data_IF_580729137746
#
_entry.id   IF_580729137746
#
_cell.length_a   1.000
_cell.length_b   1.000
_cell.length_c   1.000
_cell.angle_alpha   90.00
_cell.angle_beta   90.00
_cell.angle_gamma   90.00
#
_symmetry.space_group_name_H-M   'P 1'
#
loop_
_entity.id
_entity.type
_entity.pdbx_description
1 polymer ?
#
# COMPACT_ATOMS: atom_id res chain seq x y z
N UNK A 1 -5.61 1.53 6.58
CA UNK A 1 -6.11 3.43 6.04
C UNK A 1 -7.50 3.50 6.72
N UNK A 2 -8.45 2.65 7.25
CA UNK A 2 -9.82 2.84 7.63
C UNK A 2 -9.06 3.65 9.31
N UNK A 3 -8.21 3.26 10.22
CA UNK A 3 -7.60 3.76 11.59
C UNK A 3 -7.28 5.44 11.20
N UNK A 4 -6.27 5.69 10.12
CA UNK A 4 -6.25 7.03 9.65
C UNK A 4 -6.83 7.64 9.28
N UNK A 5 -8.27 7.60 8.29
CA UNK A 5 -9.30 8.26 8.35
C UNK A 5 -10.29 8.86 9.57
N UNK A 6 -10.05 7.88 10.58
CA UNK A 6 -10.30 8.39 11.83
C UNK A 6 -9.41 8.99 12.61
N UNK A 7 -8.09 9.12 12.38
CA UNK A 7 -6.98 10.02 13.10
C UNK A 7 -6.78 11.66 12.32
N UNK A 8 -8.30 12.20 11.61
CA UNK A 8 -8.08 13.48 11.07
C UNK A 8 -7.17 13.62 9.44
N UNK A 9 -7.24 12.74 8.81
CA UNK A 9 -6.62 12.93 7.72
C UNK A 9 -7.22 13.08 6.68
N UNK A 10 -7.09 14.34 6.29
CA UNK A 10 -7.63 15.40 5.21
C UNK A 10 -7.74 15.09 3.59
N UNK A 11 -6.88 14.33 3.64
CA UNK A 11 -6.24 14.21 2.33
C UNK A 11 -6.11 12.76 1.88
N UNK A 12 -6.58 12.07 1.17
CA UNK A 12 -6.46 10.42 0.54
C UNK A 12 -6.20 10.19 -1.07
N UNK A 13 -4.74 9.77 -1.55
CA UNK A 13 -5.21 9.07 -3.09
C UNK A 13 -5.26 7.73 -2.14
N UNK A 14 -5.75 6.84 -3.37
CA UNK A 14 -6.12 5.34 -3.11
C UNK A 14 -5.91 4.56 -4.03
N UNK A 15 -5.27 3.52 -4.93
CA UNK A 15 -4.77 3.08 -6.06
C UNK A 15 -5.03 1.73 -5.59
N UNK A 16 -5.39 0.85 -6.57
CA UNK A 16 -5.61 -0.43 -6.50
C UNK A 16 -6.41 -0.84 -7.86
N UNK A 17 -5.58 -1.57 -8.91
CA UNK A 17 -6.43 -2.24 -10.13
C UNK A 17 -7.38 -3.87 -9.81
N UNK A 18 -7.59 -3.91 -8.74
CA UNK A 18 -8.14 -5.46 -8.16
C UNK A 18 -9.45 -5.11 -8.33
N UNK A 19 -10.00 -6.45 -8.60
CA UNK A 19 -11.56 -6.37 -7.81
C UNK A 19 -11.67 -7.59 -6.89
N UNK A 20 -12.66 -7.01 -6.06
CA UNK A 20 -12.86 -8.37 -4.94
C UNK A 20 -12.98 -9.71 -5.24
N UNK A 21 -12.74 -10.68 -4.40
CA UNK A 21 -12.39 -11.49 -5.23
C UNK A 21 -13.20 -12.68 -3.79
N UNK A 22 -14.20 -13.99 -4.38
CA UNK A 22 -14.11 -14.16 -3.38
C UNK A 22 -13.41 -15.36 -1.98
N UNK A 23 -11.59 -15.70 -2.61
CA UNK A 23 -10.42 -15.66 -1.50
C UNK A 23 -10.12 -14.31 -1.08
N UNK A 24 -10.25 -13.39 -1.11
CA UNK A 24 -10.07 -12.34 -0.03
C UNK A 24 -11.32 -12.35 1.24
N UNK A 25 -12.57 -12.94 1.19
CA UNK A 25 -13.37 -12.48 2.10
C UNK A 25 -12.45 -13.18 3.56
N UNK A 26 -11.35 -13.96 3.70
CA UNK A 26 -11.00 -14.25 5.02
C UNK A 26 -9.88 -13.27 5.72
N UNK A 27 -9.32 -12.59 4.43
CA UNK A 27 -8.84 -11.44 5.41
C UNK A 27 -8.52 -9.72 5.06
N UNK A 28 -9.66 -9.84 3.93
CA UNK A 28 -9.47 -8.52 3.86
C UNK A 28 -11.33 -7.53 3.80
N UNK A 29 -11.35 -6.38 4.66
CA UNK A 29 -12.06 -5.91 5.67
C UNK A 29 -12.77 -5.56 4.83
N UNK A 30 -13.15 -5.24 2.77
CA UNK A 30 -13.80 -4.60 1.99
C UNK A 30 -14.56 -6.06 1.62
N UNK A 31 -13.78 -7.05 1.81
CA UNK A 31 -14.92 -8.51 0.92
C UNK A 31 -15.47 -8.99 1.18
N UNK A 32 -16.69 -8.51 1.41
CA UNK A 32 -18.09 -9.41 1.39
C UNK A 32 -18.66 -10.53 0.32
N UNK A 33 -19.61 -11.17 0.55
CA UNK A 33 -20.02 -11.45 -0.19
C UNK A 33 -21.19 -10.46 -1.05
N UNK A 34 -21.39 -9.20 -0.63
CA UNK A 34 -22.34 -8.55 -1.15
C UNK A 34 -21.59 -7.80 -2.24
N UNK A 35 -19.79 -6.98 -1.55
CA UNK A 35 -19.11 -6.60 -2.93
C UNK A 35 -18.13 -7.54 -4.01
N UNK A 36 -18.50 -8.70 -4.16
CA UNK A 36 -17.85 -9.88 -4.86
C UNK A 36 -18.01 -9.24 -6.30
N UNK A 37 -16.60 -9.14 -6.87
CA UNK A 37 -16.87 -8.44 -8.40
C UNK A 37 -16.33 -7.01 -8.40
N UNK A 38 -16.57 -6.24 -7.43
CA UNK A 38 -16.35 -4.79 -7.28
C UNK A 38 -15.08 -4.30 -7.00
N UNK A 39 -14.76 -3.60 -8.05
CA UNK A 39 -13.77 -2.74 -8.05
C UNK A 39 -12.67 -2.43 -6.35
N UNK A 40 -12.16 -3.01 -5.48
CA UNK A 40 -11.44 -2.89 -4.12
C UNK A 40 -11.31 -1.14 -4.12
N UNK A 41 -11.34 -0.30 -4.61
CA UNK A 41 -11.00 0.93 -4.54
C UNK A 41 -12.14 1.90 -4.36
N UNK A 42 -13.05 1.07 -5.21
CA UNK A 42 -14.47 1.90 -5.12
C UNK A 42 -15.52 1.22 -3.68
N UNK A 43 -14.77 0.15 -3.16
CA UNK A 43 -15.42 -0.17 -1.83
C UNK A 43 -14.70 -0.01 -0.85
N UNK A 44 -13.59 0.46 -1.11
CA UNK A 44 -13.10 1.74 -0.01
C UNK A 44 -13.23 3.04 0.10
N UNK A 45 -13.70 3.36 -0.97
CA UNK A 45 -13.36 4.81 -0.92
C UNK A 45 -14.97 5.31 -0.26
N UNK A 46 -15.83 4.33 -0.59
CA UNK A 46 -17.48 4.44 0.00
C UNK A 46 -17.21 4.35 1.91
N UNK A 47 -16.51 3.91 1.96
CA UNK A 47 -16.38 3.28 3.48
C UNK A 47 -15.36 4.35 4.46
N UNK A 48 -14.30 4.59 3.46
CA UNK A 48 -13.78 5.85 4.42
C UNK A 48 -14.39 7.34 4.17
N UNK A 49 -15.55 7.36 3.09
CA UNK A 49 -16.52 8.82 3.24
C UNK A 49 -17.45 8.38 3.60
N UNK A 50 -17.69 7.13 4.06
CA UNK A 50 -19.16 7.19 5.08
C UNK A 50 -17.99 7.43 6.49
N UNK A 51 -17.02 6.98 7.19
CA UNK A 51 -16.14 7.19 8.31
C UNK A 51 -15.61 8.75 8.36
N UNK A 52 -15.83 9.25 7.80
CA UNK A 52 -15.31 10.80 7.35
C UNK A 52 -15.86 11.35 5.69
N UNK A 53 -17.09 12.38 5.80
CA UNK A 53 -17.42 12.69 4.47
C UNK A 53 -17.05 13.82 4.37
N UNK A 54 -15.52 14.40 4.96
CA UNK A 54 -14.90 15.94 4.95
C UNK A 54 -14.10 15.21 4.13
N UNK A 55 -13.63 14.16 4.09
CA UNK A 55 -11.99 13.60 3.60
C UNK A 55 -12.24 13.89 2.26
N UNK A 56 -11.00 14.50 1.72
CA UNK A 56 -10.54 14.68 0.43
C UNK A 56 -10.28 13.33 -0.28
N UNK A 57 -10.89 12.58 -1.00
CA UNK A 57 -10.36 11.20 -1.43
C UNK A 57 -10.44 11.38 -3.36
N UNK A 58 -9.05 10.69 -3.58
CA UNK A 58 -8.64 10.57 -4.72
C UNK A 58 -8.89 8.86 -5.17
N UNK A 59 -9.54 8.39 -5.48
CA UNK A 59 -9.77 6.87 -5.94
C UNK A 59 -9.41 6.32 -7.56
N UNK A 60 -8.73 6.14 -7.12
CA UNK A 60 -7.99 5.27 -8.97
C UNK A 60 -8.27 4.29 -9.11
N UNK A 61 -9.11 3.48 -10.05
CA UNK A 61 -9.15 2.01 -10.13
C UNK A 61 -7.87 1.62 -11.56
N UNK A 62 -6.71 1.43 -11.00
CA UNK A 62 -5.80 0.95 -12.61
C UNK A 62 -4.61 0.41 -11.54
N UNK A 63 -3.74 -0.52 -12.26
CA UNK A 63 -2.90 -0.95 -11.68
C UNK A 63 -1.79 0.07 -12.14
N UNK A 64 -0.93 0.27 -11.06
CA UNK A 64 0.48 1.84 -11.41
C UNK A 64 1.47 0.54 -11.95
N UNK A 65 1.76 0.78 -13.31
CA UNK A 65 2.93 1.05 -14.19
C UNK A 65 4.29 1.60 -13.42
N UNK A 66 5.59 0.74 -13.76
CA UNK A 66 6.57 1.37 -13.34
C UNK A 66 6.57 2.61 -13.40
N UNK A 67 6.82 3.07 -14.80
CA UNK A 67 6.79 3.91 -15.34
C UNK A 67 6.39 5.30 -14.94
N UNK A 68 5.15 5.02 -14.40
CA UNK A 68 3.73 6.11 -13.64
C UNK A 68 4.36 6.48 -12.40
N UNK A 69 5.00 5.45 -11.37
CA UNK A 69 4.73 5.71 -10.27
C UNK A 69 6.19 7.01 -10.28
N UNK A 70 6.77 7.49 -10.47
CA UNK A 70 8.39 8.51 -10.40
C UNK A 70 6.78 9.95 -10.91
N UNK A 71 6.38 9.93 -11.31
CA UNK A 71 5.41 10.84 -12.06
C UNK A 71 4.48 11.24 -10.74
N UNK A 72 3.36 9.72 -10.10
CA UNK A 72 2.92 10.30 -9.35
C UNK A 72 3.43 10.58 -8.32
N UNK A 73 4.21 10.15 -7.49
CA UNK A 73 4.94 10.62 -6.56
C UNK A 73 5.37 12.22 -6.34
N UNK A 74 6.26 12.70 -7.43
CA UNK A 74 6.78 13.89 -8.45
C UNK A 74 5.15 14.79 -7.79
N UNK A 75 4.67 14.37 -8.72
CA UNK A 75 3.36 15.75 -9.02
C UNK A 75 2.53 15.83 -8.36
N UNK A 76 2.45 14.86 -7.09
CA UNK A 76 0.98 15.44 -6.12
C UNK A 76 1.75 15.16 -4.78
N UNK A 77 2.75 15.80 -4.07
CA UNK A 77 3.75 15.90 -2.94
C UNK A 77 3.23 15.39 -1.69
N UNK A 78 3.20 14.10 -2.05
CA UNK A 78 2.34 13.17 -0.74
C UNK A 78 3.34 13.44 0.67
N UNK A 79 3.44 13.77 1.82
CA UNK A 79 3.46 13.64 3.05
C UNK A 79 4.19 12.55 3.97
N UNK A 80 3.18 11.70 2.98
CA UNK A 80 3.46 10.37 3.17
C UNK A 80 2.42 9.10 2.44
N UNK A 81 3.80 8.19 2.29
CA UNK A 81 3.41 6.99 1.44
C UNK A 81 3.09 5.35 2.22
N UNK A 82 2.39 4.95 1.96
CA UNK A 82 2.02 3.43 2.41
C UNK A 82 2.29 2.63 0.95
N UNK A 83 3.11 1.86 1.14
CA UNK A 83 3.17 0.49 0.75
C UNK A 83 2.57 -0.46 0.81
N UNK A 84 1.56 -0.97 0.43
CA UNK A 84 1.30 -2.29 0.21
C UNK A 84 0.91 -3.30 -0.70
N UNK A 85 1.71 -2.71 -1.84
CA UNK A 85 1.67 -3.62 -2.96
C UNK A 85 2.39 -5.28 -2.20
N UNK A 86 2.46 -6.38 -3.22
CA UNK A 86 2.28 -7.73 -2.73
C UNK A 86 3.60 -7.79 -4.18
N UNK A 87 3.87 -7.34 -4.83
CA UNK A 87 4.50 -7.85 -5.76
C UNK A 87 6.09 -7.38 -6.41
N UNK A 88 7.07 -7.27 -6.20
CA UNK A 88 7.91 -6.92 -6.40
C UNK A 88 8.70 -5.85 -7.19
N UNK A 89 8.28 -5.97 -8.05
CA UNK A 89 8.66 -5.05 -9.61
C UNK A 89 8.31 -3.43 -9.34
N UNK A 90 6.80 -3.51 -8.99
CA UNK A 90 5.78 -2.28 -8.56
C UNK A 90 6.48 -1.45 -7.41
N UNK A 91 6.38 -2.50 -6.26
CA UNK A 91 7.02 -2.24 -4.77
C UNK A 91 8.54 -1.22 -5.35
N UNK A 92 9.66 -1.78 -5.71
CA UNK A 92 11.02 -1.18 -5.92
C UNK A 92 10.30 -0.58 -6.63
N UNK A 93 10.04 0.16 -7.51
CA UNK A 93 9.50 1.46 -8.05
C UNK A 93 9.31 2.42 -7.45
N UNK A 94 8.09 2.01 -6.32
CA UNK A 94 7.41 2.82 -5.43
C UNK A 94 8.58 3.35 -4.39
N UNK A 95 9.70 2.16 -3.71
CA UNK A 95 9.98 2.64 -2.53
C UNK A 95 10.95 3.69 -3.78
N UNK A 96 12.29 3.44 -4.24
CA UNK A 96 12.41 4.42 -5.00
C UNK A 96 12.31 5.09 -5.48
N UNK A 97 11.41 5.20 -5.77
CA UNK A 97 10.82 6.89 -6.14
C UNK A 97 10.09 7.75 -4.97
N UNK A 98 10.13 7.12 -4.08
CA UNK A 98 9.71 8.10 -2.82
C UNK A 98 11.28 8.28 -2.26
N UNK A 99 12.25 7.22 -2.17
CA UNK A 99 13.83 8.33 -1.82
C UNK A 99 13.77 9.24 -2.40
N UNK A 100 13.73 9.01 -3.95
CA UNK A 100 14.21 10.02 -4.46
C UNK A 100 13.85 11.41 -4.90
N UNK A 101 12.25 11.43 -4.28
CA UNK A 101 11.92 12.51 -3.86
C UNK A 101 11.90 12.68 -2.41
N UNK A 102 12.93 12.39 -1.60
CA UNK A 102 12.49 12.41 0.18
C UNK A 102 10.86 12.42 0.42
N UNK A 103 10.14 11.61 -0.13
CA UNK A 103 8.87 11.58 0.76
C UNK A 103 8.99 10.23 1.67
N UNK A 104 8.30 10.42 2.91
CA UNK A 104 7.86 9.48 3.59
C UNK A 104 7.33 8.37 3.28
N UNK A 105 7.91 6.70 3.50
CA UNK A 105 7.25 5.78 2.98
C UNK A 105 7.26 5.07 4.48
N UNK A 106 6.34 4.00 4.30
CA UNK A 106 6.62 3.46 5.32
C UNK A 106 5.60 2.09 3.97
N UNK A 107 6.49 0.59 4.03
CA UNK A 107 5.85 -0.71 3.04
C UNK A 107 5.79 -1.97 3.88
N UNK A 108 4.80 -2.41 3.72
CA UNK A 108 4.47 -3.83 4.18
C UNK A 108 4.83 -4.89 3.15
N UNK A 109 5.53 -6.10 4.26
CA UNK A 109 5.98 -7.09 3.77
C UNK A 109 5.07 -8.34 3.79
N UNK A 110 5.86 -9.30 3.48
CA UNK A 110 5.12 -10.37 3.53
C UNK A 110 4.18 -11.38 5.24
N UNK A 111 3.41 -11.18 5.06
CA UNK A 111 2.16 -11.75 6.06
C UNK A 111 1.66 -12.98 6.14
N UNK A 112 1.45 -13.47 4.57
CA UNK A 112 1.49 -15.01 5.02
C UNK A 112 1.65 -16.42 5.40
N UNK A 113 1.40 -17.42 6.16
CA UNK A 113 1.50 -17.77 7.58
C UNK A 113 1.87 -17.48 9.17
N UNK A 114 1.47 -16.22 8.87
CA UNK A 114 1.59 -15.66 10.34
C UNK A 114 0.35 -15.16 10.85
N UNK A 115 0.33 -15.60 12.21
CA UNK A 115 -0.43 -16.16 12.90
C UNK A 115 -0.67 -14.54 14.29
N UNK A 116 0.56 -14.22 14.50
CA UNK A 116 0.19 -13.84 16.01
C UNK A 116 0.58 -12.01 15.41
N UNK A 117 0.00 -11.23 15.40
CA UNK A 117 -0.21 -9.75 14.88
C UNK A 117 0.60 -9.28 16.39
N UNK A 118 0.97 -9.49 17.33
CA UNK A 118 1.54 -9.00 18.06
C UNK A 118 3.54 -9.27 18.04
N UNK A 119 3.46 -9.67 17.29
CA UNK A 119 5.29 -9.58 16.42
C UNK A 119 4.44 -8.78 15.30
N UNK A 120 4.47 -7.93 15.18
CA UNK A 120 4.41 -7.03 13.92
C UNK A 120 5.31 -6.01 14.15
N UNK A 121 6.39 -5.62 13.78
CA UNK A 121 7.21 -4.70 13.94
C UNK A 121 7.78 -3.97 13.10
N UNK A 122 8.05 -2.38 13.61
CA UNK A 122 8.56 -1.52 12.49
C UNK A 122 10.53 -1.52 12.35
N UNK A 123 10.67 -1.62 11.46
CA UNK A 123 12.49 -2.00 11.00
C UNK A 123 12.78 -1.38 9.51
N UNK A 124 13.86 -0.97 9.99
CA UNK A 124 14.58 -0.65 8.49
C UNK A 124 14.50 -2.19 7.57
N UNK A 125 14.82 -1.68 6.56
CA UNK A 125 14.47 -3.45 5.71
C UNK A 125 15.98 -4.10 5.74
N UNK A 126 16.89 -3.37 6.82
CA UNK A 126 18.10 -4.25 6.43
C UNK A 126 18.10 -5.06 7.66
N UNK A 127 16.76 -4.62 8.36
CA UNK A 127 17.11 -5.06 9.70
C UNK A 127 15.79 -6.48 9.71
N UNK A 128 14.97 -6.79 8.82
CA UNK A 128 14.34 -7.50 8.62
C UNK A 128 14.62 -8.55 8.11
N UNK A 129 13.58 -9.77 9.03
CA UNK A 129 14.24 -11.11 8.91
C UNK A 129 12.87 -12.11 8.78
N UNK A 130 13.00 -13.61 8.29
CA UNK A 130 11.87 -14.59 8.28
C UNK A 130 10.75 -14.10 7.38
N UNK A 131 11.07 -13.18 6.41
CA UNK A 131 10.24 -12.84 5.47
C UNK A 131 10.55 -13.01 4.04
N UNK A 132 10.63 -13.80 2.97
CA UNK A 132 10.82 -13.80 1.90
C UNK A 132 10.72 -12.70 0.65
N UNK A 133 9.74 -11.81 0.80
CA UNK A 133 9.25 -10.34 -0.01
C UNK A 133 10.29 -9.84 0.84
N UNK A 134 10.78 -9.28 1.88
CA UNK A 134 11.60 -8.63 2.20
C UNK A 134 13.11 -8.65 2.02
N UNK A 135 13.57 -10.26 2.02
CA UNK A 135 14.54 -10.41 1.53
C UNK A 135 15.02 -10.11 -0.02
N UNK A 136 13.57 -10.08 -0.89
CA UNK A 136 13.90 -10.09 -2.40
C UNK A 136 13.95 -8.78 -2.44
N UNK A 137 13.34 -7.49 -1.54
CA UNK A 137 13.11 -5.95 -1.82
C UNK A 137 14.77 -5.75 -1.08
N UNK A 138 15.29 -6.08 -0.28
CA UNK A 138 16.56 -5.77 0.15
C UNK A 138 17.73 -6.10 -0.37
N UNK A 139 17.91 -7.25 -1.40
CA UNK A 139 18.66 -7.84 -2.46
C UNK A 139 18.86 -6.46 -3.34
N UNK A 140 17.18 -6.07 -3.99
CA UNK A 140 17.12 -5.47 -5.32
C UNK A 140 17.58 -3.60 -4.99
N UNK A 141 17.23 -3.58 -3.98
CA UNK A 141 17.48 -1.89 -3.13
C UNK A 141 19.01 -2.23 -3.23
N UNK A 142 19.62 -2.93 -2.82
CA UNK A 142 21.16 -2.84 -2.68
C UNK A 142 21.88 -3.45 -4.06
N UNK A 143 21.08 -3.34 -4.92
CA UNK A 143 21.58 -3.51 -6.34
C UNK A 143 21.64 -2.14 -6.97
N UNK A 144 20.82 -1.66 -6.63
CA UNK A 144 20.12 -0.04 -6.74
C UNK A 144 21.23 0.80 -6.40
N UNK A 145 22.34 0.31 -5.02
CA UNK A 145 22.94 1.56 -3.97
C UNK A 145 22.53 1.45 -3.08
N UNK A 146 20.91 1.31 -2.96
CA UNK A 146 20.25 2.03 -2.25
C UNK A 146 20.46 0.85 -0.94
N UNK A 147 21.27 1.60 0.43
CA UNK A 147 21.38 1.42 2.05
C UNK A 147 20.32 1.13 3.12
#
# INVERSE_FOLDING_TARGET
>A
MLPKCRAGIGNITIIDGDTINKTNINRQLIALHSTLNQPKVNILAQRLQDINPELILDAQYQFIEKEEIDKIIKNNRYDFVVDAIDTLSPKIALITACLKNKTKIISSMGAGGRIDPSKITFADISETYHCGLAKAVRKRLQTLGIK
#
